data_IF_033615589437
#
_entry.id   IF_033615589437
#
_cell.length_a   1.000
_cell.length_b   1.000
_cell.length_c   1.000
_cell.angle_alpha   90.00
_cell.angle_beta   90.00
_cell.angle_gamma   90.00
#
_symmetry.space_group_name_H-M   'P 1'
#
loop_
_entity.id
_entity.type
_entity.pdbx_description
1 polymer ?
#
# COMPACT_ATOMS: atom_id res chain seq x y z
N UNK A 1 14.23 1.55 -10.46
CA UNK A 1 13.17 2.70 -10.42
C UNK A 1 13.98 3.89 -9.97
N UNK A 2 13.82 5.01 -10.63
CA UNK A 2 14.56 6.37 -9.96
C UNK A 2 13.65 7.19 -9.30
N UNK A 3 14.18 6.67 -7.98
CA UNK A 3 13.01 6.88 -6.81
C UNK A 3 13.05 8.57 -6.14
N UNK A 4 14.32 9.06 -5.90
CA UNK A 4 14.49 10.29 -5.98
C UNK A 4 13.86 11.71 -7.24
N UNK A 5 12.81 11.11 -8.16
CA UNK A 5 11.80 11.67 -9.16
C UNK A 5 10.83 12.16 -8.51
N UNK A 6 10.23 11.32 -7.65
CA UNK A 6 9.17 11.60 -7.66
C UNK A 6 8.79 12.70 -5.93
N UNK A 7 8.04 13.53 -5.79
CA UNK A 7 8.15 14.34 -4.59
C UNK A 7 8.14 13.98 -3.39
N UNK A 8 9.31 14.21 -2.68
CA UNK A 8 8.79 13.67 -1.19
C UNK A 8 7.84 13.12 -0.78
N UNK A 9 6.59 13.37 -0.35
CA UNK A 9 5.87 12.74 -0.08
C UNK A 9 5.03 11.56 -0.84
N UNK A 10 5.58 11.08 -2.11
CA UNK A 10 5.18 9.91 -2.84
C UNK A 10 6.55 9.17 -2.51
N UNK A 11 7.68 9.25 -2.12
CA UNK A 11 8.77 8.58 -2.02
C UNK A 11 8.10 7.93 -0.44
N UNK A 12 8.05 8.82 0.22
CA UNK A 12 7.55 7.92 1.82
C UNK A 12 6.08 7.22 1.85
N UNK A 13 5.36 7.27 1.12
CA UNK A 13 4.19 6.68 0.50
C UNK A 13 4.79 5.21 0.08
N UNK A 14 5.97 5.60 -1.15
CA UNK A 14 6.25 4.25 -1.08
C UNK A 14 7.29 3.53 -0.33
N UNK A 15 8.02 3.95 0.39
CA UNK A 15 8.85 3.72 1.45
C UNK A 15 7.46 2.60 2.66
N UNK A 16 6.57 3.33 2.57
CA UNK A 16 5.64 2.70 3.73
C UNK A 16 4.88 1.30 3.32
N UNK A 17 4.92 1.42 1.71
CA UNK A 17 4.44 0.83 1.15
C UNK A 17 5.03 -0.83 1.04
N UNK A 18 6.25 -0.26 0.86
CA UNK A 18 7.66 -1.45 1.21
C UNK A 18 7.60 -1.78 2.20
N UNK A 19 7.36 -1.26 3.27
CA UNK A 19 7.53 -2.00 4.85
C UNK A 19 5.72 -3.02 5.33
N UNK A 20 4.75 -2.51 4.63
CA UNK A 20 4.02 -3.41 4.72
C UNK A 20 3.91 -4.51 3.86
N UNK A 21 4.90 -4.68 2.44
CA UNK A 21 4.37 -5.99 2.01
C UNK A 21 5.55 -6.93 2.85
N UNK A 22 6.66 -6.39 3.33
CA UNK A 22 7.73 -6.97 3.61
C UNK A 22 7.39 -7.45 4.94
N UNK A 23 5.83 -6.90 6.04
CA UNK A 23 5.44 -6.91 7.07
C UNK A 23 4.71 -8.25 7.03
N UNK A 24 4.31 -8.48 6.03
CA UNK A 24 3.30 -9.58 5.53
C UNK A 24 4.09 -10.73 4.64
N UNK A 25 5.03 -10.53 4.60
CA UNK A 25 5.83 -11.66 3.56
C UNK A 25 5.29 -12.02 1.90
N UNK A 26 4.56 -10.94 1.51
CA UNK A 26 3.97 -10.44 0.34
C UNK A 26 5.77 -10.62 -0.51
N UNK A 27 4.62 -11.60 -1.78
CA UNK A 27 6.29 -11.48 -2.82
C UNK A 27 6.55 -10.51 -3.69
N UNK A 28 6.09 -9.36 -3.23
CA UNK A 28 6.52 -7.42 -3.67
C UNK A 28 4.99 -7.09 -3.48
N UNK A 29 5.55 -5.12 -4.28
CA UNK A 29 5.08 -4.26 -3.77
C UNK A 29 3.86 -4.39 -5.13
N UNK A 30 2.22 -4.36 -4.49
CA UNK A 30 1.76 -4.25 -5.68
C UNK A 30 0.50 -2.97 -5.29
N UNK A 31 -0.32 -2.63 -6.08
CA UNK A 31 -0.87 -1.23 -5.87
C UNK A 31 -1.68 -1.51 -4.98
N UNK A 32 -2.44 -2.22 -4.30
CA UNK A 32 -3.26 -1.99 -2.98
C UNK A 32 -1.99 -1.83 -1.68
N UNK A 33 -0.60 -2.05 -1.54
CA UNK A 33 0.19 -1.44 -0.37
C UNK A 33 0.62 -0.08 -0.73
N UNK A 34 0.45 0.50 -1.91
CA UNK A 34 0.69 1.81 -2.05
C UNK A 34 -0.90 2.75 -1.65
N UNK A 35 -2.00 2.17 -2.36
CA UNK A 35 -2.91 2.21 -1.70
C UNK A 35 -3.20 2.88 0.07
N UNK A 36 -3.11 1.48 0.51
CA UNK A 36 -2.96 1.51 1.81
C UNK A 36 -1.94 2.42 2.44
N UNK A 37 -0.87 2.63 1.81
CA UNK A 37 0.29 3.77 2.33
C UNK A 37 -0.67 5.16 2.12
N UNK A 38 -0.74 5.46 1.08
CA UNK A 38 -1.57 6.65 0.69
C UNK A 38 -2.93 7.24 1.43
N UNK A 39 -3.51 6.23 2.28
CA UNK A 39 -4.34 6.60 2.87
C UNK A 39 -4.17 6.71 4.59
N UNK A 40 -3.03 6.47 5.13
CA UNK A 40 -2.48 7.27 6.34
C UNK A 40 -2.29 8.45 6.29
N UNK A 41 -2.48 9.61 5.12
CA UNK A 41 -2.23 11.00 5.00
C UNK A 41 -3.69 11.33 5.30
N UNK A 42 -4.41 12.16 6.30
CA UNK A 42 -5.41 12.91 5.90
C UNK A 42 -6.11 13.73 4.67
N UNK A 43 -4.99 14.02 4.14
CA UNK A 43 -4.78 15.31 2.93
C UNK A 43 -5.47 13.62 1.62
N UNK A 44 -5.05 13.00 1.93
CA UNK A 44 -5.25 12.09 0.66
C UNK A 44 -6.77 11.24 0.83
N UNK A 45 -7.14 11.03 2.44
CA UNK A 45 -8.49 10.31 2.83
C UNK A 45 -9.57 11.57 2.22
N UNK A 46 -8.95 12.70 2.58
CA UNK A 46 -10.50 13.92 2.10
C UNK A 46 -10.37 14.01 0.81
N UNK A 47 -9.32 14.23 -0.20
CA UNK A 47 -9.67 14.54 -1.40
C UNK A 47 -10.46 12.99 -1.98
N UNK A 48 -10.01 11.87 -1.48
CA UNK A 48 -11.00 10.79 -1.88
C UNK A 48 -12.11 10.82 -1.79
N UNK A 49 -12.60 11.20 -0.70
CA UNK A 49 -13.90 11.60 0.24
C UNK A 49 -14.74 12.63 -0.74
N UNK A 50 -13.62 13.67 -1.02
CA UNK A 50 -14.67 14.62 -1.80
C UNK A 50 -14.85 14.22 -3.41
N UNK A 51 -13.84 13.14 -4.04
CA UNK A 51 -13.99 12.74 -5.09
C UNK A 51 -15.12 11.76 -4.82
N UNK A 52 -15.88 11.34 -3.71
CA UNK A 52 -17.22 10.49 -4.13
C UNK A 52 -17.03 9.08 -3.91
N UNK A 53 -15.67 8.71 -3.32
CA UNK A 53 -15.28 7.28 -2.62
C UNK A 53 -15.78 7.20 -1.25
N UNK A 54 -16.66 6.05 -1.60
CA UNK A 54 -17.10 5.79 -0.09
C UNK A 54 -15.64 4.57 0.59
N UNK A 55 -15.40 5.86 1.54
CA UNK A 55 -13.85 5.28 2.43
C UNK A 55 -13.90 3.73 3.10
N UNK A 56 -15.10 3.64 3.69
CA UNK A 56 -15.06 2.27 4.48
C UNK A 56 -14.86 1.48 3.64
N UNK A 57 -15.60 1.49 2.44
CA UNK A 57 -15.64 -0.04 1.28
C UNK A 57 -13.89 0.50 1.17
N UNK A 58 -14.20 1.53 0.65
CA UNK A 58 -12.51 1.48 -0.13
C UNK A 58 -11.47 0.87 1.08
N UNK A 59 -11.64 1.08 2.36
CA UNK A 59 -10.48 0.57 3.10
C UNK A 59 -10.57 -0.78 3.91
N UNK A 60 -11.90 -1.60 3.68
CA UNK A 60 -12.15 -2.69 3.97
C UNK A 60 -11.83 -4.05 2.68
N UNK A 61 -11.58 -3.29 1.47
CA UNK A 61 -11.23 -4.34 -0.05
C UNK A 61 -10.31 -3.99 0.20
N UNK A 62 -9.50 -2.93 0.92
CA UNK A 62 -7.93 -2.68 0.84
C UNK A 62 -6.85 -3.86 1.62
N UNK A 63 -7.65 -3.80 2.62
CA UNK A 63 -7.59 -4.95 3.87
C UNK A 63 -7.69 -6.12 3.58
N UNK A 64 -8.74 -6.62 3.03
CA UNK A 64 -9.04 -8.03 2.17
C UNK A 64 -7.94 -8.07 1.07
N UNK A 65 -7.50 -7.51 -0.10
CA UNK A 65 -6.66 -7.39 -0.99
C UNK A 65 -5.30 -7.71 -0.31
N UNK A 66 -5.14 -7.05 1.25
CA UNK A 66 -3.38 -7.31 1.55
C UNK A 66 -3.35 -8.86 2.55
N UNK A 67 -4.89 -9.25 2.93
CA UNK A 67 -4.83 -10.50 3.30
C UNK A 67 -4.59 -11.90 2.10
N UNK A 68 -5.51 -11.14 1.60
CA UNK A 68 -5.33 -12.56 -0.27
C UNK A 68 -4.15 -12.35 -0.93
N UNK A 69 -3.22 -11.77 -0.43
CA UNK A 69 -1.79 -11.46 -1.35
C UNK A 69 -1.44 -12.80 -1.49
N UNK A 70 -0.32 -13.07 -2.29
CA UNK A 70 0.72 -14.33 -2.07
C UNK A 70 1.38 -13.78 -1.27
N UNK A 71 1.58 -15.16 -0.12
CA UNK A 71 2.49 -15.09 0.91
C UNK A 71 3.72 -15.80 0.42
N UNK A 72 5.29 -15.70 0.63
CA UNK A 72 6.36 -16.37 0.53
C UNK A 72 6.16 -17.65 1.69
N UNK A 73 5.44 -18.47 1.47
CA UNK A 73 5.51 -19.93 2.17
C UNK A 73 6.61 -20.43 1.66
N UNK A 74 7.65 -20.84 2.22
CA UNK A 74 9.13 -21.25 2.19
C UNK A 74 10.45 -20.52 2.03
N UNK A 75 10.95 -20.30 2.84
CA UNK A 75 12.51 -19.50 2.40
C UNK A 75 13.53 -21.37 2.32
N UNK A 76 13.13 -21.44 0.90
CA UNK A 76 14.09 -23.20 0.59
C UNK A 76 15.50 -22.51 0.58
N UNK A 77 16.39 -22.48 1.92
CA UNK A 77 17.70 -22.12 2.56
C UNK A 77 18.23 -23.30 1.21
N UNK A 78 18.79 -22.78 0.36
CA UNK A 78 20.06 -23.64 -0.31
C UNK A 78 20.51 -22.52 -0.69
#
# INVERSE_FOLDING_TARGET
MRFEKFTDSMQKSLSNAKSLDSGRDHTGIESFHILASLLQEPSNTSLLQQAGANLMTLQQKIEQALTDAPTITNPTGD
#
